data_IF_552261996460
#
_entry.id   IF_552261996460
#
_cell.length_a   1.000
_cell.length_b   1.000
_cell.length_c   1.000
_cell.angle_alpha   90.00
_cell.angle_beta   90.00
_cell.angle_gamma   90.00
#
_symmetry.space_group_name_H-M   'P 1'
#
loop_
_entity.id
_entity.type
_entity.pdbx_description
1 polymer ?
#
# COMPACT_ATOMS: atom_id res chain seq x y z
N UNK A 1 -5.57 16.02 6.94
CA UNK A 1 -5.94 14.91 7.30
C UNK A 1 -7.38 14.33 5.97
N UNK A 2 -7.69 12.93 5.17
CA UNK A 2 -8.59 12.55 4.45
C UNK A 2 -9.80 12.32 5.26
N UNK A 3 -11.04 13.28 5.59
CA UNK A 3 -11.86 13.04 6.48
C UNK A 3 -12.30 12.07 7.29
N UNK A 4 -13.07 11.14 7.52
CA UNK A 4 -13.81 10.17 8.41
C UNK A 4 -13.98 8.53 7.74
N UNK A 5 -13.56 8.64 6.25
CA UNK A 5 -14.14 7.48 5.38
C UNK A 5 -13.37 6.94 5.79
N UNK A 6 -13.16 5.17 5.97
CA UNK A 6 -12.63 4.43 5.92
C UNK A 6 -11.76 4.07 4.56
N UNK A 7 -10.16 3.98 4.66
CA UNK A 7 -9.63 3.99 3.46
C UNK A 7 -9.40 2.01 3.34
N UNK A 8 -9.35 1.35 4.21
CA UNK A 8 -9.62 -0.09 3.94
C UNK A 8 -9.91 -0.78 5.44
N UNK A 9 -10.58 -1.93 5.04
CA UNK A 9 -10.44 -2.83 6.38
C UNK A 9 -9.33 -3.81 6.52
N UNK A 10 -9.06 -4.20 6.82
CA UNK A 10 -7.87 -5.13 7.03
C UNK A 10 -7.86 -6.36 8.37
N UNK A 11 -7.75 -7.11 8.13
CA UNK A 11 -7.22 -8.53 8.88
C UNK A 11 -5.46 -8.73 8.93
N UNK A 12 -5.13 -9.06 10.47
CA UNK A 12 -4.03 -9.32 10.47
C UNK A 12 -3.97 -10.59 11.51
N UNK A 13 -3.20 -11.59 10.73
CA UNK A 13 -2.98 -12.95 11.03
C UNK A 13 -1.77 -12.60 11.93
N UNK A 14 -1.16 -13.13 12.60
CA UNK A 14 -0.20 -12.74 13.88
C UNK A 14 0.26 -13.71 13.94
N UNK A 15 1.47 -14.30 14.57
CA UNK A 15 2.20 -15.22 14.91
C UNK A 15 2.57 -15.07 17.04
N UNK A 16 1.79 -14.90 17.62
CA UNK A 16 2.63 -14.17 19.68
C UNK A 16 3.43 -15.07 19.89
N UNK A 17 4.28 -16.40 19.36
CA UNK A 17 5.27 -16.75 20.15
C UNK A 17 6.57 -15.36 19.32
N UNK A 18 6.11 -14.59 18.14
CA UNK A 18 7.38 -14.07 17.81
C UNK A 18 7.47 -12.33 18.17
N UNK A 19 5.78 -12.12 19.04
CA UNK A 19 6.15 -10.92 19.50
C UNK A 19 6.67 -11.05 21.32
N UNK A 20 6.74 -9.89 21.92
CA UNK A 20 7.54 -9.78 23.46
C UNK A 20 6.02 -10.20 23.90
N UNK A 21 6.14 -10.41 25.30
CA UNK A 21 4.95 -10.49 26.13
C UNK A 21 4.31 -9.07 26.48
N UNK A 22 4.37 -8.22 26.29
CA UNK A 22 3.90 -6.38 26.49
C UNK A 22 3.29 -6.34 24.98
N UNK A 23 3.69 -6.84 23.87
CA UNK A 23 2.79 -6.71 22.46
C UNK A 23 1.87 -7.57 22.64
N UNK A 24 1.81 -9.28 23.11
CA UNK A 24 0.65 -9.64 23.21
C UNK A 24 -0.48 -9.15 23.94
N UNK A 25 0.10 -8.32 25.65
CA UNK A 25 -0.90 -8.15 26.16
C UNK A 25 -1.64 -6.80 25.55
N UNK A 26 -0.86 -5.76 24.83
CA UNK A 26 -1.04 -4.74 24.45
C UNK A 26 -2.59 -4.77 23.21
N UNK A 27 -1.87 -5.92 22.17
CA UNK A 27 -3.05 -6.59 21.27
C UNK A 27 -4.17 -7.12 22.10
N UNK A 28 -3.95 -8.20 22.89
CA UNK A 28 -5.61 -8.45 23.64
C UNK A 28 -6.20 -7.61 24.04
N UNK A 29 -5.86 -6.77 25.10
CA UNK A 29 -6.29 -6.13 26.24
C UNK A 29 -6.63 -4.71 25.51
N UNK A 30 -6.40 -3.95 24.34
CA UNK A 30 -6.67 -2.69 23.58
C UNK A 30 -6.78 -2.54 22.47
N UNK A 31 -7.22 -1.52 22.11
CA UNK A 31 -7.64 -1.34 20.14
C UNK A 31 -6.25 -0.74 19.70
N UNK A 32 -5.06 -0.78 20.48
CA UNK A 32 -4.49 0.06 19.52
C UNK A 32 -3.63 -0.84 18.26
N UNK A 33 -3.78 -0.56 17.07
CA UNK A 33 -3.50 -0.76 15.82
C UNK A 33 -2.36 -1.95 16.02
N UNK A 34 -2.80 -3.05 15.16
CA UNK A 34 -1.41 -3.91 15.51
C UNK A 34 0.11 -3.27 14.92
N UNK A 35 -0.23 -2.40 13.97
CA UNK A 35 1.47 -1.85 13.27
C UNK A 35 1.96 -1.17 14.19
N UNK A 36 1.56 0.03 15.47
CA UNK A 36 1.77 0.71 16.16
C UNK A 36 2.20 -0.28 17.61
N UNK A 37 1.97 -1.38 17.24
CA UNK A 37 2.50 -2.52 18.34
C UNK A 37 3.46 -3.17 17.70
N UNK A 38 3.86 -3.47 16.64
CA UNK A 38 5.08 -4.05 16.57
C UNK A 38 6.03 -2.79 15.45
N UNK A 39 5.68 -1.66 15.65
CA UNK A 39 7.14 -0.60 15.10
C UNK A 39 8.33 -0.81 15.62
N UNK A 40 8.27 -0.70 16.80
CA UNK A 40 9.60 -1.21 17.33
C UNK A 40 10.75 -2.21 16.64
N UNK A 41 10.17 -3.56 16.48
CA UNK A 41 10.14 -4.68 15.48
C UNK A 41 10.63 -4.16 14.46
N UNK A 42 10.60 -2.77 13.40
CA UNK A 42 10.99 -2.23 12.24
C UNK A 42 10.51 -3.43 11.33
N UNK A 43 9.19 -3.26 11.28
CA UNK A 43 8.43 -4.25 10.23
C UNK A 43 8.93 -4.13 8.90
N UNK A 44 8.92 -4.70 7.92
CA UNK A 44 8.97 -4.78 5.98
C UNK A 44 7.81 -5.41 5.89
N UNK A 45 7.12 -4.51 4.78
CA UNK A 45 6.09 -5.12 4.33
C UNK A 45 6.04 -5.98 3.49
N UNK A 46 5.75 -7.08 2.52
CA UNK A 46 6.19 -7.61 1.03
C UNK A 46 4.68 -8.32 0.77
N UNK A 47 4.13 -7.49 -0.23
CA UNK A 47 3.27 -7.74 -0.73
C UNK A 47 3.22 -9.38 -1.52
N UNK A 48 2.51 -9.95 -1.18
CA UNK A 48 2.44 -11.41 -2.36
C UNK A 48 1.19 -11.30 -3.08
N UNK A 49 -0.12 -10.57 -3.31
CA UNK A 49 -0.92 -10.37 -4.15
C UNK A 49 -1.57 -9.04 -3.58
N UNK A 50 -1.72 -8.62 -5.13
CA UNK A 50 -2.39 -7.81 -5.14
C UNK A 50 -3.66 -7.56 -6.41
N UNK A 51 -4.81 -7.93 -6.15
CA UNK A 51 -6.18 -7.95 -7.05
C UNK A 51 -7.00 -7.07 -7.23
N UNK A 52 -7.48 -6.15 -8.43
CA UNK A 52 -8.90 -5.48 -8.36
C UNK A 52 -9.86 -6.43 -8.38
N UNK A 53 -10.68 -6.26 -7.22
CA UNK A 53 -11.86 -7.13 -7.01
C UNK A 53 -13.47 -6.52 -8.09
N UNK A 54 -13.71 -7.80 -8.62
CA UNK A 54 -15.17 -7.57 -9.05
C UNK A 54 -16.23 -6.78 -8.55
N UNK A 55 -16.54 -7.00 -6.84
CA UNK A 55 -17.60 -6.60 -6.12
C UNK A 55 -17.19 -4.84 -6.11
N UNK A 56 -18.49 -4.07 -6.07
CA UNK A 56 -18.78 -3.02 -6.13
C UNK A 56 -18.05 -2.03 -4.87
N UNK A 57 -17.97 -3.19 -4.00
CA UNK A 57 -17.43 -2.52 -2.73
C UNK A 57 -16.28 -2.08 -2.49
N UNK A 58 -15.24 -3.01 -3.09
CA UNK A 58 -13.88 -3.18 -2.78
C UNK A 58 -13.31 -2.89 -4.23
N UNK A 59 -12.71 -1.93 -4.62
CA UNK A 59 -11.27 -1.75 -5.57
C UNK A 59 -10.46 -2.76 -5.48
N UNK A 60 -10.00 -2.70 -4.29
CA UNK A 60 -8.56 -3.54 -4.70
C UNK A 60 -8.52 -4.38 -3.23
N UNK A 61 -8.27 -5.64 -3.66
CA UNK A 61 -7.88 -6.70 -2.23
C UNK A 61 -6.10 -6.81 -2.36
N UNK A 62 -5.58 -6.48 -0.96
CA UNK A 62 -4.33 -6.79 -0.89
C UNK A 62 -3.72 -8.04 -0.13
N UNK A 63 -2.84 -9.13 -0.25
CA UNK A 63 -2.38 -9.56 0.70
C UNK A 63 -0.63 -9.34 0.74
N UNK A 64 -0.85 -9.30 1.87
CA UNK A 64 1.14 -8.86 2.11
C UNK A 64 1.98 -9.74 3.34
N UNK A 65 3.21 -10.29 3.58
CA UNK A 65 3.69 -10.42 4.61
C UNK A 65 4.15 -9.43 4.95
N UNK A 66 3.93 -9.32 6.88
CA UNK A 66 4.75 -8.25 7.23
C UNK A 66 6.15 -9.18 7.89
N UNK A 67 7.46 -8.87 8.06
CA UNK A 67 8.57 -9.32 8.90
C UNK A 67 8.99 -8.73 9.57
N UNK A 68 10.29 -9.00 10.55
CA UNK A 68 10.93 -7.73 11.37
C UNK A 68 12.03 -7.89 10.93
N UNK A 69 12.69 -7.26 9.87
CA UNK A 69 13.63 -6.23 9.23
C UNK A 69 14.04 -7.91 8.21
N UNK A 70 15.12 -7.87 8.26
CA UNK A 70 15.96 -9.15 7.41
C UNK A 70 15.28 -10.92 7.84
N UNK A 71 14.51 -10.72 9.98
CA UNK A 71 14.10 -11.83 10.31
C UNK A 71 12.97 -12.48 10.25
N UNK A 72 12.19 -13.27 11.46
CA UNK A 72 10.97 -14.14 11.02
C UNK A 72 10.14 -13.25 10.30
N UNK A 73 9.04 -13.53 9.55
CA UNK A 73 7.31 -13.23 9.39
C UNK A 73 6.40 -12.92 10.53
N UNK A 74 6.49 -12.22 10.99
CA UNK A 74 5.67 -11.56 12.26
C UNK A 74 3.96 -12.00 11.98
N UNK A 75 3.20 -11.61 10.70
CA UNK A 75 1.70 -11.38 10.74
C UNK A 75 1.89 -11.78 8.71
N UNK A 76 0.75 -12.47 8.39
CA UNK A 76 0.10 -11.78 7.14
C UNK A 76 -1.11 -10.86 7.03
N UNK A 77 -0.88 -10.36 6.28
CA UNK A 77 -2.32 -9.15 6.41
C UNK A 77 -3.17 -8.99 5.16
N UNK A 78 -4.34 -8.68 5.22
CA UNK A 78 -5.24 -8.95 4.12
C UNK A 78 -5.90 -7.38 4.03
N UNK A 79 -5.83 -7.02 3.51
CA UNK A 79 -6.37 -5.59 3.18
C UNK A 79 -7.74 -5.66 2.30
N UNK A 80 -8.58 -4.98 2.15
CA UNK A 80 -10.03 -4.71 1.62
C UNK A 80 -9.78 -2.96 0.95
N UNK A 81 -9.32 -2.92 0.13
CA UNK A 81 -9.62 -0.84 0.00
C UNK A 81 -10.92 -0.74 -0.21
N UNK A 82 -11.30 0.50 -0.10
CA UNK A 82 -13.30 0.37 -0.29
C UNK A 82 -13.22 1.23 -1.59
N UNK A 83 -14.22 1.26 -2.28
CA UNK A 83 -14.52 1.75 -3.31
C UNK A 83 -15.68 3.86 -3.44
N UNK A 84 -15.49 3.61 -2.05
CA UNK A 84 -16.37 4.84 -1.46
C UNK A 84 -15.37 5.87 -1.42
N UNK A 85 -14.13 5.75 -1.14
CA UNK A 85 -12.68 6.73 -1.36
C UNK A 85 -12.75 7.12 -2.45
N UNK A 86 -13.19 6.32 -3.80
CA UNK A 86 -13.08 6.98 -5.25
C UNK A 86 -14.35 7.39 -5.70
N UNK A 87 -15.20 7.23 -5.16
CA UNK A 87 -17.03 7.56 -5.48
C UNK A 87 -16.91 9.81 -4.77
N UNK A 88 -16.20 9.30 -3.30
CA UNK A 88 -16.29 10.35 -3.05
C UNK A 88 -14.66 11.72 -3.29
N UNK A 89 -14.07 11.38 -4.07
CA UNK A 89 -13.08 12.42 -4.48
C UNK A 89 -13.94 13.42 -5.49
N UNK A 90 -14.10 14.49 -5.21
CA UNK A 90 -14.39 15.67 -6.51
C UNK A 90 -14.19 15.15 -7.65
N UNK A 91 -15.00 14.74 -8.44
CA UNK A 91 -14.86 14.43 -10.12
C UNK A 91 -14.08 15.48 -10.37
N UNK A 92 -12.91 14.46 -11.11
CA UNK A 92 -11.16 14.26 -11.51
C UNK A 92 -11.62 15.89 -12.24
N UNK A 93 -11.06 16.77 -11.67
CA UNK A 93 -10.58 17.98 -12.61
C UNK A 93 -9.67 17.28 -13.39
N UNK A 94 -10.28 17.27 -14.95
CA UNK A 94 -10.03 16.06 -16.36
C UNK A 94 -8.16 16.40 -16.02
N UNK A 95 -7.34 15.81 -15.56
CA UNK A 95 -6.25 15.73 -15.70
C UNK A 95 -5.14 16.10 -17.15
N UNK A 96 -4.92 16.73 -17.38
CA UNK A 96 -4.54 16.84 -19.15
C UNK A 96 -3.62 16.04 -19.63
N UNK A 97 -4.60 15.04 -20.27
CA UNK A 97 -3.95 14.00 -20.75
C UNK A 97 -2.37 14.64 -21.15
N UNK A 98 -1.40 13.78 -20.71
CA UNK A 98 -0.04 13.60 -21.11
C UNK A 98 0.58 13.88 -22.36
N UNK A 99 0.17 15.59 -23.02
CA UNK A 99 0.38 15.97 -23.93
C UNK A 99 1.61 14.33 -24.82
N UNK A 100 1.56 14.51 -26.29
CA UNK A 100 1.78 13.30 -27.37
C UNK A 100 3.28 13.69 -26.92
N UNK A 101 4.57 12.96 -26.36
CA UNK A 101 5.49 12.87 -26.27
C UNK A 101 5.86 12.04 -27.42
N UNK A 102 5.39 12.50 -28.66
CA UNK A 102 5.65 11.88 -29.94
C UNK A 102 6.68 13.15 -30.69
N UNK A 103 6.68 14.09 -30.45
CA UNK A 103 7.17 15.79 -31.45
C UNK A 103 8.24 15.57 -31.24
N UNK A 104 8.84 15.23 -30.20
CA UNK A 104 10.34 15.73 -29.67
C UNK A 104 11.64 14.91 -30.02
N UNK A 105 11.60 14.16 -30.79
CA UNK A 105 12.43 13.37 -30.87
C UNK A 105 13.13 13.24 -32.80
N UNK A 106 12.64 14.73 -32.75
CA UNK A 106 13.18 15.17 -34.11
C UNK A 106 14.39 16.40 -34.17
N UNK A 107 15.30 16.39 -33.51
CA UNK A 107 16.50 17.60 -33.37
C UNK A 107 17.38 16.81 -32.97
N UNK A 108 17.87 15.32 -33.81
CA UNK A 108 19.54 15.92 -33.24
C UNK A 108 20.65 16.52 -34.49
N UNK A 109 21.21 17.18 -33.67
CA UNK A 109 22.06 18.01 -34.98
C UNK A 109 23.71 17.41 -35.29
N UNK A 110 23.17 17.07 -36.48
CA UNK A 110 24.49 16.53 -37.65
C UNK A 110 25.98 16.76 -37.57
N UNK A 111 26.63 16.48 -36.58
CA UNK A 111 28.18 16.52 -36.49
C UNK A 111 28.93 16.31 -37.69
N UNK A 112 28.91 17.43 -38.69
CA UNK A 112 30.09 16.96 -39.71
C UNK A 112 31.65 17.08 -39.59
N UNK A 113 32.20 15.84 -39.30
CA UNK A 113 33.66 15.38 -39.35
C UNK A 113 34.34 15.81 -40.60
N UNK A 114 34.76 16.64 -41.05
CA UNK A 114 35.97 16.79 -41.61
C UNK A 114 37.08 15.90 -41.41
N UNK A 115 38.00 15.45 -41.82
CA UNK A 115 39.20 15.40 -42.77
C UNK A 115 39.38 15.19 -44.38
#
# INVERSE_FOLDING_TARGET
>A
MRGTLPLARAGNWFVPQRLTATMNEALNATEIPFGTVVAPLRPIRRILTAAIQPQPEIILEQVALIRSGSGPALALVKEAYLSELVSAAPEPALWPRARDQRAERSALPTVRRER
#
